data_IF_145658789123
#
_entry.id   IF_145658789123
#
_cell.length_a   1.000
_cell.length_b   1.000
_cell.length_c   1.000
_cell.angle_alpha   90.00
_cell.angle_beta   90.00
_cell.angle_gamma   90.00
#
_symmetry.space_group_name_H-M   'P 1'
#
loop_
_entity.id
_entity.type
_entity.pdbx_description
1 polymer ?
#
# COMPACT_ATOMS: atom_id res chain seq x y z
N UNK A 1 -22.51 8.56 -2.61
CA UNK A 1 -21.90 7.35 -3.35
C UNK A 1 -22.12 5.98 -2.68
N UNK A 2 -21.78 4.53 -2.96
CA UNK A 2 -22.49 3.61 -2.66
C UNK A 2 -22.10 2.81 -1.01
N UNK A 3 -20.83 3.46 -0.63
CA UNK A 3 -20.82 3.17 0.87
C UNK A 3 -21.19 4.26 1.83
N UNK A 4 -21.31 5.41 1.68
CA UNK A 4 -22.37 6.41 2.07
C UNK A 4 -21.59 6.37 3.66
N UNK A 5 -20.11 6.74 3.42
CA UNK A 5 -18.89 7.06 4.62
C UNK A 5 -19.11 8.54 4.97
N UNK A 6 -19.06 8.69 6.11
CA UNK A 6 -18.84 10.51 6.51
C UNK A 6 -17.74 10.81 6.21
N UNK A 7 -17.10 10.19 6.74
CA UNK A 7 -15.69 10.76 7.10
C UNK A 7 -14.86 9.68 7.04
N UNK A 8 -13.42 9.51 6.63
CA UNK A 8 -12.34 8.61 6.98
C UNK A 8 -11.70 8.43 8.17
N UNK A 9 -11.39 6.69 8.38
CA UNK A 9 -10.52 6.51 9.39
C UNK A 9 -9.49 7.57 9.22
N UNK A 10 -8.97 7.48 11.01
CA UNK A 10 -7.67 7.37 10.81
C UNK A 10 -6.59 6.52 10.18
N UNK A 11 -6.99 5.11 10.45
CA UNK A 11 -6.13 3.95 9.63
C UNK A 11 -5.90 3.78 8.03
N UNK A 12 -7.76 4.40 7.40
CA UNK A 12 -7.56 4.58 5.79
C UNK A 12 -6.48 5.81 5.30
N UNK A 13 -6.58 6.92 5.70
CA UNK A 13 -5.48 8.17 6.16
C UNK A 13 -4.35 7.49 6.23
N UNK A 14 -3.25 6.98 6.94
CA UNK A 14 -2.49 6.10 7.04
C UNK A 14 -1.83 5.31 5.99
N UNK A 15 -3.16 4.45 5.68
CA UNK A 15 -2.83 3.44 4.04
C UNK A 15 -2.54 4.15 2.90
N UNK A 16 -3.53 5.63 2.71
CA UNK A 16 -2.98 6.46 2.13
C UNK A 16 -1.80 6.99 1.95
N UNK A 17 -1.73 7.37 2.85
CA UNK A 17 0.15 7.93 3.24
C UNK A 17 1.11 6.95 2.94
N UNK A 18 1.16 5.81 3.31
CA UNK A 18 1.72 4.65 3.05
C UNK A 18 1.45 4.40 1.42
N UNK A 19 0.47 4.16 0.64
CA UNK A 19 0.47 3.62 -0.63
C UNK A 19 1.58 5.05 -1.60
N UNK A 20 0.57 6.26 -0.76
CA UNK A 20 1.76 7.69 -1.89
C UNK A 20 2.88 7.67 -2.17
N UNK A 21 3.39 7.53 -0.30
CA UNK A 21 4.80 7.29 -0.20
C UNK A 21 5.43 5.99 -1.03
N UNK A 22 4.73 5.15 -1.18
CA UNK A 22 5.71 3.75 -2.17
C UNK A 22 5.24 4.25 -3.75
N UNK A 23 4.20 4.55 -4.41
CA UNK A 23 4.34 5.22 -5.30
C UNK A 23 5.30 5.85 -6.04
N UNK A 24 5.95 7.38 -4.90
CA UNK A 24 6.84 7.73 -5.27
C UNK A 24 8.02 7.05 -5.22
N UNK A 25 8.60 6.05 -4.47
CA UNK A 25 9.55 4.96 -4.51
C UNK A 25 9.76 4.81 -6.66
N UNK A 26 8.45 4.12 -6.48
CA UNK A 26 8.17 3.40 -7.71
C UNK A 26 8.61 4.82 -8.86
N UNK A 27 7.98 5.79 -8.74
CA UNK A 27 8.51 7.08 -9.59
C UNK A 27 10.24 7.43 -9.88
N UNK A 28 10.20 7.36 -8.73
CA UNK A 28 12.01 7.27 -8.34
C UNK A 28 12.85 6.48 -8.75
N UNK A 29 12.35 5.62 -9.10
CA UNK A 29 13.23 4.19 -9.58
C UNK A 29 12.78 3.90 -11.42
N UNK A 30 12.10 4.63 -12.32
CA UNK A 30 11.69 4.74 -13.33
C UNK A 30 12.96 5.69 -13.95
N UNK A 31 12.97 6.32 -13.74
CA UNK A 31 14.25 7.42 -14.01
C UNK A 31 15.65 6.28 -14.04
N UNK A 32 15.79 5.63 -13.16
CA UNK A 32 17.14 4.82 -13.06
C UNK A 32 17.52 3.09 -13.60
N UNK A 33 16.10 3.13 -13.86
CA UNK A 33 16.22 1.58 -15.28
C UNK A 33 16.31 1.76 -16.58
N UNK A 34 16.37 3.27 -17.20
CA UNK A 34 16.89 3.93 -18.43
C UNK A 34 18.33 3.31 -18.55
N UNK A 35 19.16 3.32 -17.34
CA UNK A 35 20.42 2.89 -17.43
C UNK A 35 20.76 1.45 -16.71
N UNK A 36 19.87 1.51 -16.42
CA UNK A 36 20.21 -0.49 -15.65
C UNK A 36 21.03 0.45 -14.29
N UNK A 37 20.66 1.04 -13.76
CA UNK A 37 21.37 1.62 -12.19
C UNK A 37 20.72 1.22 -11.36
N UNK A 38 21.34 0.85 -10.26
CA UNK A 38 21.19 0.23 -9.14
C UNK A 38 19.85 0.98 -8.60
N UNK A 39 18.71 -0.33 -8.03
CA UNK A 39 17.48 0.50 -7.55
C UNK A 39 17.06 0.02 -6.17
N UNK A 40 18.36 -1.09 -5.95
CA UNK A 40 18.31 -1.71 -4.11
C UNK A 40 17.28 -0.71 -3.20
N UNK A 41 17.74 0.79 -3.03
CA UNK A 41 17.86 0.88 -2.43
C UNK A 41 15.99 1.69 -2.22
N UNK A 42 15.39 2.05 -3.34
CA UNK A 42 13.87 1.80 -3.20
C UNK A 42 12.98 0.66 -3.17
N UNK A 43 13.95 -0.48 -3.41
CA UNK A 43 12.87 -1.60 -3.17
C UNK A 43 13.28 -2.10 -1.68
N UNK A 44 13.67 -2.23 -0.79
CA UNK A 44 14.35 -1.84 0.56
C UNK A 44 12.92 -0.56 1.10
N UNK A 45 12.68 -0.10 0.43
CA UNK A 45 11.40 1.41 1.00
C UNK A 45 10.26 0.57 0.61
N UNK A 46 9.72 0.36 -0.28
CA UNK A 46 9.03 -0.37 -0.83
C UNK A 46 8.57 -1.69 0.32
N UNK A 47 9.32 -2.34 0.55
CA UNK A 47 8.79 -3.42 1.31
C UNK A 47 9.01 -3.12 2.50
N UNK A 48 10.01 -2.01 2.89
CA UNK A 48 9.53 -1.53 4.30
C UNK A 48 8.14 -0.96 4.63
N UNK A 49 7.34 0.08 3.28
CA UNK A 49 6.30 0.52 3.79
C UNK A 49 4.94 -0.51 2.90
N UNK A 50 5.25 -1.78 2.50
CA UNK A 50 4.39 -2.67 2.37
C UNK A 50 3.76 -3.33 3.63
N UNK A 51 4.98 -3.65 4.30
CA UNK A 51 5.06 -4.27 5.72
C UNK A 51 4.44 -3.38 6.83
N UNK A 52 4.01 -2.25 6.89
CA UNK A 52 4.03 -1.31 7.50
C UNK A 52 2.24 -0.74 6.95
N UNK A 53 1.63 -1.02 5.58
CA UNK A 53 0.50 -1.20 5.29
C UNK A 53 -0.24 -2.28 5.66
N UNK A 54 0.50 -3.26 5.34
CA UNK A 54 0.04 -4.85 6.35
C UNK A 54 -0.61 -5.07 7.92
N UNK A 55 0.51 -4.33 8.77
CA UNK A 55 0.42 -4.00 10.19
C UNK A 55 -1.19 -3.43 10.49
N UNK A 56 -1.15 -2.06 9.01
CA UNK A 56 -1.89 -1.17 9.82
C UNK A 56 -3.34 -1.38 8.74
N UNK A 57 -3.39 -2.28 8.08
CA UNK A 57 -4.34 -3.03 7.58
C UNK A 57 -5.02 -3.96 8.88
N UNK A 58 -4.34 -4.84 9.51
CA UNK A 58 -4.80 -5.83 10.27
C UNK A 58 -5.19 -5.01 11.48
N UNK A 59 -4.64 -4.15 12.22
CA UNK A 59 -5.45 -3.42 13.30
C UNK A 59 -6.25 -2.51 12.74
N UNK A 60 -6.72 -2.00 11.67
CA UNK A 60 -7.71 -2.01 11.10
C UNK A 60 -9.05 -2.61 10.94
N UNK A 61 -8.48 -3.61 11.06
CA UNK A 61 -9.38 -4.84 10.54
C UNK A 61 -9.93 -5.47 12.08
N UNK A 62 -8.95 -4.91 12.79
CA UNK A 62 -9.20 -5.88 14.14
C UNK A 62 -10.42 -4.89 14.99
N UNK A 63 -9.86 -3.96 14.93
CA UNK A 63 -11.02 -2.58 15.10
C UNK A 63 -12.10 -2.62 15.29
N UNK A 64 -12.72 -3.06 13.37
CA UNK A 64 -13.72 -2.80 12.94
C UNK A 64 -14.58 -4.25 13.87
N UNK A 65 -14.07 -5.14 14.64
CA UNK A 65 -14.55 -6.57 15.89
C UNK A 65 -14.78 -5.74 16.74
N UNK A 66 -14.35 -4.89 17.23
CA UNK A 66 -14.87 -4.46 18.55
C UNK A 66 -16.05 -4.38 18.68
N UNK A 67 -16.75 -4.66 19.87
CA UNK A 67 -17.72 -4.82 20.20
C UNK A 67 -18.88 -3.44 20.02
N UNK A 68 -20.46 -3.26 19.48
CA UNK A 68 -20.79 -2.43 19.07
C UNK A 68 -20.93 -1.38 18.14
N UNK A 69 -19.85 -2.12 17.01
CA UNK A 69 -19.93 -1.78 15.22
C UNK A 69 -21.12 -2.16 15.00
N UNK A 70 -21.94 -1.08 14.10
CA UNK A 70 -22.85 -1.81 13.22
C UNK A 70 -22.17 -2.48 12.02
N UNK A 71 -22.58 -3.78 11.73
CA UNK A 71 -22.06 -4.50 10.94
C UNK A 71 -21.85 -4.37 9.07
N UNK A 72 -22.77 -2.66 8.86
CA UNK A 72 -22.94 -2.44 8.26
C UNK A 72 -21.76 -1.40 7.94
N UNK A 73 -21.17 -0.81 9.00
CA UNK A 73 -19.50 -0.30 9.00
C UNK A 73 -18.68 -1.64 8.66
N UNK A 74 -19.00 -2.36 9.82
CA UNK A 74 -17.70 -3.33 9.66
C UNK A 74 -17.97 -3.48 8.16
N UNK A 75 -18.71 -4.11 7.03
CA UNK A 75 -18.54 -4.66 5.67
C UNK A 75 -17.80 -3.20 4.96
N UNK A 76 -18.45 -2.31 5.06
CA UNK A 76 -17.92 -0.98 4.20
C UNK A 76 -16.52 -0.33 4.58
N UNK A 77 -16.17 -0.67 5.50
CA UNK A 77 -14.67 -0.15 5.94
C UNK A 77 -13.60 -1.57 5.77
N UNK A 78 -13.80 -3.08 5.55
CA UNK A 78 -13.28 -3.77 5.57
C UNK A 78 -12.84 -3.85 3.76
N UNK A 79 -13.53 -3.77 3.07
CA UNK A 79 -13.70 -3.74 2.10
C UNK A 79 -12.74 -2.27 1.49
N UNK A 80 -12.75 -0.94 2.00
CA UNK A 80 -11.84 0.04 1.72
C UNK A 80 -10.69 -0.21 2.64
N UNK A 81 -10.48 -0.71 3.24
CA UNK A 81 -8.85 -1.06 3.86
C UNK A 81 -8.27 -2.45 2.84
N UNK A 82 -8.53 -3.36 2.49
CA UNK A 82 -8.61 -4.37 1.85
C UNK A 82 -7.82 -3.69 0.55
N UNK A 83 -8.90 -2.45 -0.44
CA UNK A 83 -8.92 -1.99 -1.64
C UNK A 83 -7.56 -1.20 -1.00
N UNK A 84 -7.31 -0.89 -0.12
CA UNK A 84 -5.86 0.02 0.43
C UNK A 84 -4.40 -0.74 0.13
N UNK A 85 -4.95 -1.93 1.00
CA UNK A 85 -3.83 -2.40 0.73
C UNK A 85 -3.14 -3.27 -0.39
N UNK A 86 -4.64 -4.16 -1.22
CA UNK A 86 -4.33 -4.09 -2.46
C UNK A 86 -3.23 -2.98 -3.11
N UNK A 87 -3.25 -2.36 -3.07
CA UNK A 87 -3.24 -1.00 -4.02
C UNK A 87 -1.20 -0.83 -3.37
N UNK A 88 -1.08 -1.07 -2.00
CA UNK A 88 0.15 -0.80 -1.48
C UNK A 88 0.92 -2.09 -1.99
N UNK A 89 0.26 -3.49 -2.05
CA UNK A 89 1.16 -4.93 -2.47
C UNK A 89 1.20 -4.42 -3.93
N UNK A 90 0.39 -3.71 -5.09
CA UNK A 90 0.74 -3.84 -6.19
C UNK A 90 2.01 -2.62 -6.29
N UNK A 91 2.23 -1.84 -5.47
CA UNK A 91 3.28 -1.38 -5.76
C UNK A 91 4.82 -1.97 -5.42
N UNK A 92 4.89 -2.72 -4.37
CA UNK A 92 5.46 -3.79 -4.27
C UNK A 92 5.87 -5.06 -4.93
N UNK A 93 4.38 -5.71 -6.11
CA UNK A 93 4.58 -6.16 -7.24
C UNK A 93 5.62 -5.52 -8.50
N UNK A 94 5.09 -4.24 -8.35
CA UNK A 94 5.57 -3.24 -9.52
C UNK A 94 7.44 -3.04 -9.02
N UNK A 95 7.39 -2.82 -7.72
CA UNK A 95 9.50 -2.82 -7.40
C UNK A 95 9.73 -4.14 -8.17
N UNK A 96 9.19 -5.13 -8.07
CA UNK A 96 10.06 -6.74 -8.26
C UNK A 96 10.27 -6.82 -9.39
N UNK A 97 9.35 -6.05 -10.19
CA UNK A 97 9.16 -6.17 -12.01
C UNK A 97 10.20 -5.13 -12.22
N UNK A 98 10.46 -3.68 -12.08
CA UNK A 98 11.78 -3.21 -12.12
C UNK A 98 13.04 -3.80 -12.04
N UNK A 99 13.43 -4.51 -10.98
CA UNK A 99 14.51 -5.01 -10.23
C UNK A 99 14.41 -6.17 -11.48
N UNK A 100 13.79 -6.82 -11.85
CA UNK A 100 13.89 -7.71 -12.60
C UNK A 100 14.39 -7.46 -13.91
N UNK A 101 14.11 -5.88 -14.47
CA UNK A 101 14.08 -5.48 -15.28
C UNK A 101 16.05 -5.00 -15.37
N UNK A 102 16.29 -4.68 -14.12
CA UNK A 102 17.42 -4.04 -13.77
C UNK A 102 18.57 -5.15 -14.22
N UNK A 103 18.69 -6.89 -13.16
CA UNK A 103 18.84 -7.78 -12.90
C UNK A 103 19.47 -8.69 -14.78
N UNK A 104 18.06 -8.49 -15.57
CA UNK A 104 18.16 -8.62 -17.14
C UNK A 104 19.26 -8.39 -17.49
N UNK A 105 19.63 -6.94 -17.68
CA UNK A 105 20.08 -5.93 -18.15
C UNK A 105 21.64 -5.93 -18.04
N UNK A 106 21.74 -5.79 -17.04
CA UNK A 106 22.97 -5.13 -16.13
C UNK A 106 24.37 -6.17 -16.53
#
# INVERSE_FOLDING_TARGET
>A
GLYKIEAPMAQAQRLAGVLRDGTRQIAAAIPLIRGFKDISAQMVEVHRLENEGDRITREAIASLFEGGIDPMVVIRWKDIFERLENAIDSTERAAFILEGIVIKNA
#
